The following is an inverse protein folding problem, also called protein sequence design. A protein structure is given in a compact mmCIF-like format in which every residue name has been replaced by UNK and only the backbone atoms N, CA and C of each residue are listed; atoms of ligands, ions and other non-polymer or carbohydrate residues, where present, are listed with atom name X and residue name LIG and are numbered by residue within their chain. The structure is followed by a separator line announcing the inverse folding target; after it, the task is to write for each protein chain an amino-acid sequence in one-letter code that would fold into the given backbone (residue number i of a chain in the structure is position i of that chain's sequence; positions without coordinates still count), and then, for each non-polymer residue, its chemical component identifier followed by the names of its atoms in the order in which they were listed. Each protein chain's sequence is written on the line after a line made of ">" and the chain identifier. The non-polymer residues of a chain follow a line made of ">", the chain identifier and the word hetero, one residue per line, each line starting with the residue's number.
data_IF_334364282299
#
_entry.id   IF_334364282299
#
_cell.length_a   1.000
_cell.length_b   1.000
_cell.length_c   1.000
_cell.angle_alpha   90.00
_cell.angle_beta   90.00
_cell.angle_gamma   90.00
#
_symmetry.space_group_name_H-M   'P 1'
#
loop_
_entity.id
_entity.type
_entity.pdbx_description
1 polymer ?
#
# COMPACT_ATOMS: atom_id res chain seq x y z
N UNK A 1 43.39 -0.89 -13.56
CA UNK A 1 42.46 0.29 -13.51
C UNK A 1 40.65 -0.67 -13.85
N UNK A 2 39.89 -1.04 -12.92
CA UNK A 2 39.10 -0.81 -12.37
C UNK A 2 38.40 -0.23 -13.91
N UNK A 3 36.50 -1.39 -13.57
CA UNK A 3 35.77 -1.17 -12.25
C UNK A 3 34.98 -2.24 -11.84
N UNK A 4 35.36 -2.82 -10.71
CA UNK A 4 34.32 -3.75 -9.79
C UNK A 4 33.42 -2.66 -9.84
N UNK A 5 31.96 -2.74 -10.71
CA UNK A 5 30.69 -2.41 -9.98
C UNK A 5 30.42 -3.04 -8.93
N UNK A 6 30.01 -2.68 -7.59
CA UNK A 6 29.84 -3.76 -6.53
C UNK A 6 28.28 -4.05 -6.78
N UNK A 7 27.71 -5.08 -6.30
CA UNK A 7 26.11 -5.69 -6.30
C UNK A 7 25.31 -4.66 -5.77
N UNK A 8 24.47 -4.03 -6.85
CA UNK A 8 23.34 -2.81 -6.25
C UNK A 8 22.56 -3.66 -5.15
N UNK A 9 22.99 -3.33 -3.65
CA UNK A 9 22.09 -3.53 -2.85
C UNK A 9 21.76 -1.92 -2.74
N UNK A 10 20.93 -1.70 -3.42
CA UNK A 10 19.97 -0.48 -3.37
C UNK A 10 18.60 -0.89 -3.53
N UNK A 11 18.43 -2.54 -3.75
CA UNK A 11 17.01 -2.79 -3.78
C UNK A 11 16.50 -3.41 -2.22
N UNK A 12 17.42 -3.06 -1.20
CA UNK A 12 16.38 -3.26 -0.15
C UNK A 12 16.24 -2.19 0.84
N UNK A 13 15.60 -0.86 0.41
CA UNK A 13 14.72 -0.38 0.80
C UNK A 13 13.69 -1.01 1.15
N UNK A 14 13.48 -1.83 1.92
CA UNK A 14 12.64 -2.63 2.34
C UNK A 14 11.12 -1.72 2.09
N UNK A 15 10.54 -2.07 1.02
CA UNK A 15 9.32 -1.68 1.09
C UNK A 15 7.96 -1.36 1.87
N UNK A 16 7.53 -1.02 2.45
CA UNK A 16 6.23 -1.04 3.01
C UNK A 16 5.19 -1.44 2.14
N UNK A 17 4.53 -2.78 1.83
CA UNK A 17 3.46 -2.82 1.19
C UNK A 17 1.92 -2.34 1.83
N UNK A 18 1.29 -1.64 1.86
CA UNK A 18 0.16 -1.53 2.63
C UNK A 18 -1.05 -1.57 1.41
N UNK A 19 -1.99 -2.29 1.80
CA UNK A 19 -2.85 -2.15 0.95
C UNK A 19 -4.00 -1.09 1.25
N UNK A 20 -4.73 -0.41 0.26
CA UNK A 20 -5.80 -0.24 0.24
C UNK A 20 -7.11 -0.44 -0.66
N UNK A 21 -8.29 -0.45 0.52
CA UNK A 21 -9.54 -0.92 -0.08
C UNK A 21 -10.32 0.11 -0.43
N UNK A 22 -10.89 0.91 -1.27
CA UNK A 22 -11.83 1.74 -1.74
C UNK A 22 -13.11 1.15 -2.00
N UNK A 23 -13.77 2.00 -1.70
CA UNK A 23 -15.50 2.27 -2.08
C UNK A 23 -15.87 2.37 -3.13
N UNK A 24 -15.40 2.30 -4.38
CA UNK A 24 -16.13 3.21 -5.79
C UNK A 24 -15.99 4.39 -6.22
N UNK A 25 -16.20 5.07 -7.33
CA UNK A 25 -15.56 6.00 -8.07
C UNK A 25 -15.72 7.31 -7.22
N UNK A 26 -17.14 7.18 -6.67
CA UNK A 26 -17.56 8.55 -5.57
C UNK A 26 -17.01 9.14 -4.26
N UNK A 27 -15.71 8.10 -3.78
CA UNK A 27 -15.16 8.54 -2.56
C UNK A 27 -13.88 8.82 -2.70
N UNK A 28 -13.11 9.77 -4.01
CA UNK A 28 -11.87 10.20 -3.97
C UNK A 28 -11.02 10.37 -3.42
N UNK A 29 -11.83 11.43 -2.29
CA UNK A 29 -10.89 11.68 -1.01
C UNK A 29 -10.02 10.90 -0.07
N UNK A 30 -10.64 9.52 0.03
CA UNK A 30 -9.43 8.98 0.61
C UNK A 30 -8.77 8.47 0.20
N UNK A 31 -8.81 7.67 -1.15
CA UNK A 31 -7.79 7.50 -1.81
C UNK A 31 -6.79 8.90 -2.19
N UNK A 32 -6.82 9.89 -2.51
CA UNK A 32 -6.42 10.99 -2.86
C UNK A 32 -5.56 11.42 -1.60
N UNK A 33 -6.05 11.41 0.07
CA UNK A 33 -5.77 11.39 0.75
C UNK A 33 -4.22 10.40 1.48
N UNK A 34 -4.42 9.25 1.12
CA UNK A 34 -3.77 7.79 1.93
C UNK A 34 -2.29 8.20 0.47
N UNK A 35 -2.52 9.16 -0.59
CA UNK A 35 -1.53 9.31 -1.53
C UNK A 35 -0.57 10.15 -1.33
N UNK A 36 -1.54 11.00 -0.68
CA UNK A 36 -0.49 12.50 -0.10
C UNK A 36 0.44 11.72 1.20
N UNK A 37 -0.12 11.29 1.76
CA UNK A 37 0.13 10.73 2.85
C UNK A 37 1.48 9.80 2.95
N UNK A 38 1.55 9.15 1.89
CA UNK A 38 2.44 8.29 1.58
C UNK A 38 3.73 9.31 0.62
N UNK A 39 3.24 9.85 -0.31
CA UNK A 39 4.54 11.44 -0.42
C UNK A 39 5.16 11.66 0.45
N UNK A 40 4.47 12.25 1.77
CA UNK A 40 4.91 12.80 2.85
C UNK A 40 5.54 12.53 3.68
N UNK A 41 5.24 10.99 3.78
CA UNK A 41 6.10 9.99 4.54
C UNK A 41 7.39 9.55 3.85
N UNK A 42 6.92 9.24 2.78
CA UNK A 42 8.40 9.02 2.38
C UNK A 42 9.33 9.86 1.78
N UNK A 43 8.81 11.26 1.90
CA UNK A 43 9.75 12.12 2.21
C UNK A 43 10.08 12.46 3.11
N UNK A 44 9.70 12.23 4.04
CA UNK A 44 10.59 12.36 5.72
C UNK A 44 11.03 11.14 5.72
N UNK A 45 11.36 10.23 5.26
CA UNK A 45 12.57 8.90 4.74
C UNK A 45 11.62 7.91 5.28
N UNK A 46 10.53 7.69 5.21
CA UNK A 46 9.90 6.34 5.31
C UNK A 46 9.21 6.14 6.24
N UNK A 47 8.89 4.81 6.46
CA UNK A 47 8.72 4.19 8.23
C UNK A 47 9.60 3.52 8.74
N UNK A 48 10.71 3.64 9.89
CA UNK A 48 11.93 2.93 10.20
C UNK A 48 12.85 2.92 9.49
N UNK A 49 12.99 3.86 8.23
CA UNK A 49 13.82 3.86 6.74
C UNK A 49 13.11 2.98 5.49
N UNK A 50 11.96 2.75 6.04
CA UNK A 50 11.17 1.87 4.89
C UNK A 50 10.29 3.22 4.25
N UNK A 51 10.48 3.01 2.87
CA UNK A 51 9.36 3.81 1.84
C UNK A 51 8.37 2.52 1.86
N UNK A 52 7.13 3.42 1.83
CA UNK A 52 5.75 2.96 1.84
C UNK A 52 5.12 3.03 -0.11
N UNK A 53 4.69 1.75 0.12
CA UNK A 53 3.83 1.28 -1.63
C UNK A 53 2.45 0.64 -1.39
N UNK A 54 1.64 1.60 -1.64
CA UNK A 54 0.15 1.80 -2.17
C UNK A 54 -0.40 0.58 -2.77
N UNK A 55 -0.97 -0.82 -2.18
CA UNK A 55 -1.42 -1.60 -3.31
C UNK A 55 -2.90 -0.89 -3.11
N UNK A 56 -3.46 -0.79 -4.68
CA UNK A 56 -5.09 -0.40 -4.51
C UNK A 56 -5.99 -1.46 -4.87
N UNK A 57 -6.56 -1.85 -4.02
CA UNK A 57 -7.97 -2.75 -4.69
C UNK A 57 -9.49 -1.87 -4.87
N UNK A 58 -10.13 -2.24 -5.96
CA UNK A 58 -11.19 -2.07 -6.40
C UNK A 58 -12.31 -2.94 -5.66
N UNK A 59 -13.23 -2.60 -4.81
CA UNK A 59 -14.28 -3.30 -4.40
C UNK A 59 -15.49 -3.59 -5.02
N UNK A 60 -16.01 -4.14 -5.34
CA UNK A 60 -17.49 -4.39 -5.15
C UNK A 60 -18.23 -4.99 -3.68
N UNK A 61 -19.71 -4.13 -3.53
CA UNK A 61 -20.20 -4.80 -2.13
C UNK A 61 -19.46 -5.96 -1.03
N UNK A 62 -19.87 -7.09 -2.46
CA UNK A 62 -19.68 -8.17 -1.93
C UNK A 62 -18.44 -9.04 -1.61
N UNK A 63 -17.44 -8.09 -2.18
CA UNK A 63 -15.92 -8.86 -2.14
C UNK A 63 -14.93 -8.40 -1.31
N UNK A 64 -15.01 -7.79 -0.18
CA UNK A 64 -14.42 -6.57 0.33
C UNK A 64 -13.51 -8.39 1.38
N UNK A 65 -14.06 -9.35 1.51
CA UNK A 65 -13.22 -10.40 2.08
C UNK A 65 -12.13 -11.37 1.27
N UNK A 66 -12.22 -11.50 -0.11
CA UNK A 66 -11.42 -11.79 -0.94
C UNK A 66 -10.58 -10.64 -1.33
N UNK A 67 -10.97 -8.97 -1.44
CA UNK A 67 -9.65 -8.32 -1.86
C UNK A 67 -9.04 -8.02 -1.01
N UNK A 68 -9.15 -8.37 0.82
CA UNK A 68 -8.52 -8.22 1.95
C UNK A 68 -7.59 -9.52 1.83
N UNK A 69 -7.94 -11.00 1.48
CA UNK A 69 -7.30 -12.29 1.38
C UNK A 69 -6.28 -11.79 0.17
N UNK A 70 -6.63 -11.39 -0.89
CA UNK A 70 -5.54 -11.38 -1.97
C UNK A 70 -4.18 -10.39 -1.36
N UNK A 71 -5.15 -8.97 -0.94
CA UNK A 71 -3.52 -7.94 -0.36
C UNK A 71 -2.74 -9.10 0.29
N UNK A 72 -3.30 -9.88 1.53
CA UNK A 72 -2.49 -10.26 2.42
C UNK A 72 -1.63 -11.39 1.84
N UNK A 73 -2.38 -12.11 1.27
CA UNK A 73 -1.81 -13.55 0.74
C UNK A 73 -0.73 -13.36 -0.66
N UNK A 74 -1.37 -12.72 -1.27
CA UNK A 74 -0.48 -12.54 -3.10
C UNK A 74 0.06 -11.19 -2.48
N UNK A 75 -0.44 -10.16 -2.22
CA UNK A 75 0.69 -8.88 -2.43
C UNK A 75 2.22 -8.80 -0.77
N UNK A 76 1.27 -9.61 0.43
CA UNK A 76 2.07 -9.82 1.10
C UNK A 76 2.13 -8.24 2.35
N UNK A 77 1.25 -7.45 1.92
CA UNK A 77 0.97 -6.34 2.86
C UNK A 77 1.19 -6.52 4.35
N UNK A 78 1.55 -5.25 5.17
CA UNK A 78 1.68 -5.47 6.45
C UNK A 78 0.67 -4.59 7.00
N UNK A 79 -0.42 -4.06 6.59
CA UNK A 79 -1.25 -3.56 6.53
C UNK A 79 -2.16 -3.29 5.58
N UNK A 80 -3.61 -2.96 5.72
CA UNK A 80 -4.59 -2.72 4.80
C UNK A 80 -5.39 -1.18 5.07
N UNK A 81 -5.62 -0.77 4.94
CA UNK A 81 -6.45 0.81 4.74
C UNK A 81 -7.93 0.77 3.72
N UNK A 82 -8.79 0.17 4.65
CA UNK A 82 -9.95 0.13 4.10
C UNK A 82 -11.00 -0.83 4.98
N UNK A 83 -12.60 -0.61 4.51
CA UNK A 83 -12.86 0.32 3.94
C UNK A 83 -14.29 0.58 4.78
N UNK A 84 -14.49 2.02 4.73
CA UNK A 84 -15.84 2.59 5.98
C UNK A 84 -17.30 2.01 5.31
N UNK A 85 -17.10 0.89 5.46
CA UNK A 85 -18.75 -0.21 5.64
C UNK A 85 -18.41 -1.13 7.01
N UNK A 86 -19.21 -0.72 7.75
CA UNK A 86 -19.86 -1.68 8.65
C UNK A 86 -20.48 -2.69 7.84
N UNK A 87 -20.31 -4.26 8.40
CA UNK A 87 -20.91 -4.84 8.23
C UNK A 87 -22.25 -5.09 9.07
N UNK A 88 -23.42 -4.55 8.90
CA UNK A 88 -24.40 -4.84 9.51
C UNK A 88 -24.95 -6.01 9.06
N UNK A 89 -25.43 -6.59 10.21
CA UNK A 89 -25.73 -7.68 10.55
C UNK A 89 -26.96 -8.76 9.54
#
# INVERSE_FOLDING_TARGET
>A
MMDMVPPTDDEMVSTLKVGLIHPQPNYTSFGNGAKLAQAEINAAGGVLGMQIELIFKEKTTDTVTQSATELVEMENVVAILGPSFQAMP
#
